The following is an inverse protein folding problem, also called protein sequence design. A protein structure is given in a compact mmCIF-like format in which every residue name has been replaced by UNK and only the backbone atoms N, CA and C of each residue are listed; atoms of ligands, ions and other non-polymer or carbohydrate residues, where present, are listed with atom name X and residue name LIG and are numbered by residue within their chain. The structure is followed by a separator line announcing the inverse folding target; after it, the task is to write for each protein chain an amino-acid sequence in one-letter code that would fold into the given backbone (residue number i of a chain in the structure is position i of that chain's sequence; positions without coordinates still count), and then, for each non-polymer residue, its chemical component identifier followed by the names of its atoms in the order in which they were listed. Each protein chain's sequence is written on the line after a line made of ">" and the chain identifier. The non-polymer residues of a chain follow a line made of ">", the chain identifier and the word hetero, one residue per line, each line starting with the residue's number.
data_IF_415506886534
#
_entry.id   IF_415506886534
#
_cell.length_a   1.000
_cell.length_b   1.000
_cell.length_c   1.000
_cell.angle_alpha   90.00
_cell.angle_beta   90.00
_cell.angle_gamma   90.00
#
_symmetry.space_group_name_H-M   'P 1'
#
loop_
_entity.id
_entity.type
_entity.pdbx_description
1 polymer ?
#
# COMPACT_ATOMS: atom_id res chain seq x y z
N UNK A 1 -21.41 -40.58 -11.61
CA UNK A 1 -22.69 -39.46 -12.03
C UNK A 1 -21.19 -38.28 -11.45
N UNK A 2 -21.07 -37.80 -10.42
CA UNK A 2 -20.12 -36.93 -9.65
C UNK A 2 -19.70 -36.56 -10.83
N UNK A 3 -18.13 -37.86 -11.38
CA UNK A 3 -17.26 -37.12 -12.14
C UNK A 3 -17.80 -36.89 -13.74
N UNK A 4 -19.26 -37.15 -14.20
CA UNK A 4 -19.49 -37.16 -15.54
C UNK A 4 -19.88 -35.86 -15.60
N UNK A 5 -20.94 -35.53 -14.58
CA UNK A 5 -21.44 -34.41 -13.89
C UNK A 5 -19.81 -32.79 -14.22
N UNK A 6 -18.62 -33.27 -13.58
CA UNK A 6 -17.57 -32.28 -13.73
C UNK A 6 -16.85 -32.18 -14.83
N UNK A 7 -16.84 -33.06 -15.74
CA UNK A 7 -16.62 -33.23 -16.78
C UNK A 7 -17.34 -32.51 -18.50
N UNK A 8 -18.31 -32.05 -17.79
CA UNK A 8 -19.25 -30.90 -18.34
C UNK A 8 -19.32 -29.84 -17.84
N UNK A 9 -18.52 -29.50 -16.93
CA UNK A 9 -18.52 -27.85 -16.26
C UNK A 9 -17.33 -27.74 -17.59
N UNK A 10 -17.73 -26.04 -17.67
CA UNK A 10 -16.96 -24.73 -18.01
C UNK A 10 -15.69 -24.73 -17.34
N UNK A 11 -14.09 -24.26 -18.04
CA UNK A 11 -13.40 -23.72 -17.69
C UNK A 11 -13.68 -22.64 -16.79
N UNK A 12 -14.61 -21.72 -17.01
CA UNK A 12 -14.83 -20.77 -15.78
C UNK A 12 -15.62 -20.81 -14.61
N UNK A 13 -16.54 -22.56 -15.11
CA UNK A 13 -17.00 -22.79 -13.81
C UNK A 13 -16.57 -23.64 -12.64
N UNK A 14 -14.76 -24.54 -13.65
CA UNK A 14 -14.10 -24.71 -12.56
C UNK A 14 -13.08 -23.88 -11.88
N UNK A 15 -13.04 -22.69 -12.84
CA UNK A 15 -12.18 -21.61 -11.99
C UNK A 15 -13.02 -20.86 -10.83
N UNK A 16 -14.16 -20.81 -11.26
CA UNK A 16 -14.82 -20.34 -9.79
C UNK A 16 -15.35 -21.20 -8.45
N UNK A 17 -15.30 -22.57 -8.71
CA UNK A 17 -14.88 -23.79 -7.60
C UNK A 17 -13.53 -23.63 -7.17
N UNK A 18 -12.61 -23.48 -7.81
CA UNK A 18 -11.34 -23.34 -7.29
C UNK A 18 -11.32 -22.10 -6.45
N UNK A 19 -11.82 -20.77 -6.56
CA UNK A 19 -11.87 -19.94 -6.02
C UNK A 19 -12.75 -19.95 -4.93
N UNK A 20 -13.89 -20.84 -4.75
CA UNK A 20 -14.65 -20.75 -3.67
C UNK A 20 -13.98 -21.94 -2.45
N UNK A 21 -13.17 -23.01 -3.20
CA UNK A 21 -12.08 -23.57 -2.18
C UNK A 21 -10.79 -22.62 -1.87
N UNK A 22 -10.31 -22.05 -2.28
CA UNK A 22 -9.38 -21.12 -2.03
C UNK A 22 -10.13 -19.72 -1.31
N UNK A 23 -10.95 -19.87 -1.32
CA UNK A 23 -11.65 -18.72 0.09
C UNK A 23 -11.93 -19.22 0.89
N UNK A 24 -12.31 -20.35 0.99
CA UNK A 24 -12.78 -21.45 2.12
C UNK A 24 -11.56 -21.94 2.98
N UNK A 25 -10.18 -21.47 2.25
CA UNK A 25 -9.00 -21.89 2.70
C UNK A 25 -8.23 -23.29 2.62
N UNK A 26 -8.98 -24.12 1.61
CA UNK A 26 -8.71 -25.17 1.34
C UNK A 26 -7.57 -25.42 -0.20
N UNK A 27 -8.13 -24.59 -0.73
CA UNK A 27 -7.07 -24.44 -1.99
C UNK A 27 -6.32 -23.31 -2.24
N UNK A 28 -4.96 -23.43 -2.32
CA UNK A 28 -3.55 -22.76 -2.33
C UNK A 28 -3.41 -22.50 -3.94
N UNK A 29 -3.91 -23.31 -5.09
CA UNK A 29 -3.16 -23.78 -5.86
C UNK A 29 -3.99 -22.63 -7.54
N UNK A 30 -3.12 -22.68 -8.16
CA UNK A 30 -3.47 -21.68 -9.46
C UNK A 30 -5.00 -22.00 -9.54
N UNK A 31 -5.50 -20.53 -9.74
CA UNK A 31 -7.02 -20.79 -10.03
C UNK A 31 -7.12 -20.94 -11.81
N UNK A 32 -6.84 -21.95 -12.61
CA UNK A 32 -6.91 -21.94 -13.64
C UNK A 32 -8.13 -22.91 -14.59
N UNK A 33 -8.92 -23.39 -13.57
CA UNK A 33 -9.84 -23.92 -14.10
C UNK A 33 -9.38 -25.44 -14.71
N UNK A 34 -8.23 -26.17 -14.41
CA UNK A 34 -7.36 -27.50 -14.46
C UNK A 34 -7.42 -28.35 -12.82
N UNK A 35 -8.48 -29.47 -13.06
CA UNK A 35 -8.39 -30.24 -11.73
C UNK A 35 -7.30 -31.58 -11.77
N UNK A 36 -6.02 -31.05 -11.40
CA UNK A 36 -5.00 -31.71 -11.09
C UNK A 36 -4.98 -31.88 -8.99
N UNK A 37 -4.18 -32.65 -9.00
CA UNK A 37 -3.74 -33.10 -7.32
C UNK A 37 -3.97 -32.21 -7.04
N UNK A 38 -3.82 -31.22 -6.85
CA UNK A 38 -3.59 -29.78 -5.36
C UNK A 38 -5.22 -29.82 -5.34
N UNK A 39 -6.25 -29.31 -7.08
CA UNK A 39 -7.41 -29.28 -6.66
C UNK A 39 -8.13 -30.74 -5.81
N UNK A 40 -7.74 -32.05 -6.44
CA UNK A 40 -8.43 -33.28 -5.80
C UNK A 40 -8.31 -33.19 -3.85
N UNK A 41 -7.08 -32.48 -3.70
CA UNK A 41 -6.51 -32.53 -2.29
C UNK A 41 -7.66 -31.52 -1.69
N UNK A 42 -7.65 -30.40 -2.35
CA UNK A 42 -8.63 -29.45 -1.55
C UNK A 42 -10.44 -29.98 -1.68
N UNK A 43 -10.65 -30.77 -2.82
CA UNK A 43 -11.93 -31.11 -2.80
C UNK A 43 -11.91 -32.28 -1.36
N UNK A 44 -11.47 -32.92 -1.47
CA UNK A 44 -11.15 -33.73 0.08
C UNK A 44 -10.93 -33.62 1.05
N UNK A 45 -10.07 -32.35 1.36
CA UNK A 45 -10.57 -31.90 2.45
C UNK A 45 -11.58 -31.04 2.95
N UNK A 46 -11.99 -30.50 1.94
CA UNK A 46 -13.51 -29.91 2.18
C UNK A 46 -14.02 -30.68 2.33
N UNK A 47 -14.39 -31.95 1.84
CA UNK A 47 -14.85 -32.87 1.98
C UNK A 47 -15.53 -33.39 3.42
N UNK A 48 -13.87 -33.72 3.98
CA UNK A 48 -13.54 -33.88 5.16
C UNK A 48 -14.57 -33.65 6.35
N UNK A 49 -13.92 -31.67 6.00
CA UNK A 49 -15.15 -30.66 7.46
C UNK A 49 -15.71 -30.51 7.17
N UNK A 50 -16.53 -31.18 6.10
CA UNK A 50 -17.94 -30.62 5.89
C UNK A 50 -18.71 -31.86 6.13
N UNK A 51 -17.90 -33.36 6.71
CA UNK A 51 -18.74 -34.31 6.87
C UNK A 51 -19.35 -35.60 5.86
N UNK A 52 -18.54 -35.24 4.50
CA UNK A 52 -18.45 -36.04 3.85
C UNK A 52 -17.40 -37.12 3.33
N UNK A 53 -17.76 -38.22 2.46
CA UNK A 53 -16.89 -38.83 2.40
C UNK A 53 -16.41 -38.28 1.15
N UNK A 54 -14.38 -38.48 1.46
CA UNK A 54 -13.42 -38.03 1.34
C UNK A 54 -12.57 -38.46 -0.48
N UNK A 55 -13.73 -38.47 -1.32
CA UNK A 55 -13.46 -38.71 -2.69
C UNK A 55 -12.59 -37.66 -3.87
N UNK A 56 -12.09 -36.54 -3.56
CA UNK A 56 -11.60 -35.81 -4.45
C UNK A 56 -12.67 -35.40 -5.55
N UNK A 57 -14.03 -35.30 -5.49
CA UNK A 57 -14.84 -35.08 -6.51
C UNK A 57 -16.10 -34.82 -6.07
N UNK A 58 -16.58 -33.70 -5.78
CA UNK A 58 -17.61 -32.76 -5.45
C UNK A 58 -18.59 -33.18 -6.45
N UNK A 59 -20.11 -33.92 -5.89
CA UNK A 59 -21.21 -33.90 -6.29
C UNK A 59 -22.01 -32.57 -6.47
N UNK A 60 -22.75 -32.42 -7.27
CA UNK A 60 -23.64 -31.29 -7.55
C UNK A 60 -23.88 -30.86 -6.46
N UNK A 61 -24.82 -31.22 -5.51
CA UNK A 61 -25.07 -30.54 -4.18
C UNK A 61 -23.66 -29.94 -3.51
N UNK A 62 -22.76 -30.99 -3.33
CA UNK A 62 -21.52 -30.57 -2.80
C UNK A 62 -21.08 -29.01 -3.24
N UNK A 63 -21.00 -29.43 -4.79
CA UNK A 63 -20.37 -27.64 -5.49
C UNK A 63 -21.15 -26.78 -5.08
N UNK A 64 -22.88 -26.90 -5.26
CA UNK A 64 -23.87 -25.61 -4.72
C UNK A 64 -22.92 -25.41 -3.79
N UNK A 65 -22.80 -26.31 -2.33
CA UNK A 65 -22.92 -25.96 -1.15
C UNK A 65 -21.60 -25.19 -0.60
N UNK A 66 -20.48 -25.40 -1.45
CA UNK A 66 -18.91 -24.92 -1.58
C UNK A 66 -19.51 -23.69 -2.18
N UNK A 67 -19.83 -23.41 -3.24
CA UNK A 67 -20.62 -22.73 -3.84
C UNK A 67 -21.05 -21.22 -3.12
N UNK A 68 -22.19 -21.73 -2.37
CA UNK A 68 -23.29 -20.97 -1.78
C UNK A 68 -22.42 -19.76 -0.74
N UNK A 69 -21.39 -20.56 0.07
CA UNK A 69 -20.51 -19.77 0.77
C UNK A 69 -19.84 -18.32 0.14
N UNK A 70 -19.37 -18.72 -0.72
CA UNK A 70 -18.52 -17.67 -1.44
C UNK A 70 -19.74 -16.80 -2.32
N UNK A 71 -20.34 -17.25 -2.87
CA UNK A 71 -21.49 -16.46 -3.77
C UNK A 71 -22.30 -15.29 -2.53
N UNK A 72 -22.76 -16.13 -1.45
CA UNK A 72 -23.19 -15.05 -0.27
C UNK A 72 -22.00 -13.47 0.23
N UNK A 73 -21.01 -14.02 0.17
CA UNK A 73 -20.07 -13.59 0.45
C UNK A 73 -19.79 -11.99 -0.70
N UNK A 74 -19.36 -12.58 -1.75
CA UNK A 74 -19.43 -11.52 -2.99
C UNK A 74 -21.17 -10.99 -2.64
N UNK A 75 -22.42 -11.44 -2.53
CA UNK A 75 -23.05 -10.89 -3.12
C UNK A 75 -23.29 -9.68 -1.66
N UNK A 76 -23.02 -9.84 -0.35
CA UNK A 76 -22.78 -8.82 0.86
C UNK A 76 -22.41 -8.14 1.29
N UNK A 77 -20.67 -8.31 -0.16
CA UNK A 77 -19.85 -7.65 -0.53
C UNK A 77 -20.43 -6.35 -1.60
N UNK A 78 -21.39 -7.05 -2.33
CA UNK A 78 -22.01 -6.13 -3.76
C UNK A 78 -20.88 -5.98 -4.27
N UNK A 79 -20.12 -7.22 -4.82
CA UNK A 79 -19.19 -7.23 -6.07
C UNK A 79 -19.86 -7.41 -7.30
N UNK A 80 -19.35 -5.83 -8.35
CA UNK A 80 -19.48 -5.50 -9.38
C UNK A 80 -18.79 -5.14 -10.17
N UNK A 81 -18.93 -5.64 -11.20
CA UNK A 81 -17.55 -4.98 -12.39
C UNK A 81 -17.28 -3.80 -12.04
N UNK A 82 -16.46 -2.66 -12.16
CA UNK A 82 -15.94 -1.59 -12.32
C UNK A 82 -15.48 -1.86 -14.04
N UNK A 83 -15.53 -1.50 -15.16
CA UNK A 83 -15.10 -1.09 -16.19
C UNK A 83 -14.87 0.45 -16.98
N UNK A 84 -13.55 0.41 -17.09
CA UNK A 84 -13.36 1.69 -17.49
C UNK A 84 -12.37 2.03 -18.36
N UNK A 85 -12.59 2.24 -19.86
CA UNK A 85 -11.94 2.36 -20.57
C UNK A 85 -11.24 3.40 -20.96
N UNK A 86 -11.50 4.45 -20.06
CA UNK A 86 -10.82 5.76 -19.47
C UNK A 86 -9.30 5.71 -18.79
N UNK A 87 -9.56 4.77 -17.89
CA UNK A 87 -8.17 4.31 -17.53
C UNK A 87 -7.50 2.93 -18.22
N UNK A 88 -8.39 2.03 -19.01
CA UNK A 88 -7.88 0.94 -19.35
C UNK A 88 -7.79 -0.10 -18.07
N UNK A 89 -8.92 -0.27 -17.39
CA UNK A 89 -8.68 -0.97 -15.93
C UNK A 89 -10.33 -1.70 -16.19
N UNK A 90 -10.06 -3.03 -15.53
CA UNK A 90 -11.65 -3.59 -15.37
C UNK A 90 -11.23 -4.44 -14.09
N UNK A 91 -12.11 -4.17 -12.68
CA UNK A 91 -11.85 -4.79 -11.93
C UNK A 91 -12.94 -4.85 -11.02
N UNK A 92 -13.19 -6.15 -10.33
CA UNK A 92 -14.10 -6.09 -9.38
C UNK A 92 -14.10 -5.19 -8.11
N UNK A 93 -15.16 -4.50 -7.53
CA UNK A 93 -15.70 -3.81 -6.78
C UNK A 93 -16.10 -3.97 -5.53
N UNK A 94 -16.07 -3.93 -4.44
CA UNK A 94 -17.08 -4.19 -3.32
C UNK A 94 -18.13 -3.24 -3.36
N UNK A 95 -19.33 -2.93 -4.55
CA UNK A 95 -19.70 -2.12 -4.17
C UNK A 95 -20.89 -1.45 -2.71
N UNK A 96 -20.94 -2.18 -2.03
CA UNK A 96 -21.77 -2.20 -0.52
C UNK A 96 -21.15 -1.71 -0.01
N UNK A 97 -19.41 -1.55 0.31
CA UNK A 97 -18.43 -0.97 1.10
C UNK A 97 -17.85 0.57 0.17
N UNK A 98 -17.64 0.29 -1.04
CA UNK A 98 -17.11 1.61 -1.71
C UNK A 98 -17.93 2.30 -2.63
N UNK A 99 -18.04 3.56 -2.70
CA UNK A 99 -18.70 4.66 -3.18
C UNK A 99 -18.24 4.25 -4.83
N UNK A 100 -18.55 5.43 -5.67
CA UNK A 100 -18.47 6.30 -6.92
C UNK A 100 -16.59 6.20 -7.07
N UNK A 101 -16.56 6.10 -8.50
CA UNK A 101 -14.97 6.22 -8.46
C UNK A 101 -15.03 7.60 -9.16
N UNK A 102 -13.74 8.09 -8.56
CA UNK A 102 -13.57 9.66 -8.36
C UNK A 102 -12.35 9.84 -9.36
N UNK A 103 -11.90 10.74 -10.30
CA UNK A 103 -11.14 10.67 -10.75
C UNK A 103 -9.93 12.04 -10.56
N UNK A 104 -9.12 11.37 -10.25
CA UNK A 104 -7.73 12.55 -10.07
C UNK A 104 -6.32 11.85 -10.88
N UNK A 105 -6.26 11.85 -11.67
CA UNK A 105 -5.34 11.53 -12.38
C UNK A 105 -3.93 11.74 -11.82
N UNK A 106 -2.87 10.59 -11.86
CA UNK A 106 -2.82 9.31 -12.85
C UNK A 106 -3.65 8.49 -11.96
N UNK A 107 -4.92 8.79 -10.37
CA UNK A 107 -5.22 7.69 -9.75
C UNK A 107 -6.86 7.79 -10.09
N UNK A 108 -7.41 6.85 -9.88
CA UNK A 108 -9.14 6.64 -9.65
C UNK A 108 -8.93 6.37 -8.28
N UNK A 109 -9.83 7.09 -7.48
CA UNK A 109 -9.90 6.50 -6.25
C UNK A 109 -11.72 6.09 -5.84
N UNK A 110 -11.52 5.10 -4.96
CA UNK A 110 -13.20 4.82 -4.33
C UNK A 110 -12.97 4.46 -2.91
N UNK A 111 -13.72 5.54 -2.35
CA UNK A 111 -14.14 5.93 -1.18
C UNK A 111 -14.91 4.75 -0.35
N UNK A 112 -14.86 4.57 1.01
CA UNK A 112 -15.89 4.19 1.84
C UNK A 112 -17.07 4.90 1.54
N UNK A 113 -18.65 4.11 1.56
CA UNK A 113 -19.31 5.30 2.08
C UNK A 113 -19.77 5.57 2.97
N UNK A 114 -19.44 4.84 4.01
CA UNK A 114 -19.57 5.13 5.77
C UNK A 114 -18.91 5.49 6.15
N UNK A 115 -18.36 5.22 7.91
CA UNK A 115 -16.87 5.60 8.40
C UNK A 115 -16.28 4.28 8.58
N UNK A 116 -16.73 2.93 7.48
CA UNK A 116 -15.61 2.03 7.66
C UNK A 116 -14.18 2.35 7.15
N UNK A 117 -13.93 3.47 6.35
CA UNK A 117 -12.15 3.77 5.85
C UNK A 117 -11.87 3.26 5.11
N UNK A 118 -12.60 1.99 4.33
CA UNK A 118 -12.02 1.15 3.29
C UNK A 118 -11.98 2.24 1.65
N UNK A 119 -10.79 2.17 1.15
CA UNK A 119 -10.61 2.62 0.04
C UNK A 119 -10.10 1.85 -1.22
N UNK A 120 -10.27 2.22 -2.28
CA UNK A 120 -9.68 1.28 -3.74
C UNK A 120 -9.26 2.22 -4.65
N UNK A 121 -7.82 2.57 -4.73
CA UNK A 121 -7.06 3.41 -5.68
C UNK A 121 -6.36 2.89 -6.95
N UNK A 122 -6.88 2.60 -7.86
CA UNK A 122 -6.36 2.80 -9.21
C UNK A 122 -5.33 3.23 -9.44
N UNK A 123 -4.16 2.84 -10.30
CA UNK A 123 -3.25 3.53 -10.93
C UNK A 123 -3.47 3.39 -12.33
N UNK A 124 -3.79 4.86 -13.01
CA UNK A 124 -3.33 4.37 -14.63
C UNK A 124 -2.67 5.80 -15.19
N UNK A 125 -1.55 5.17 -15.47
CA UNK A 125 -0.53 6.51 -16.05
C UNK A 125 0.12 5.89 -17.53
N UNK A 126 0.56 6.90 -18.23
CA UNK A 126 1.80 6.64 -19.33
C UNK A 126 3.27 6.32 -18.58
N UNK A 127 4.33 5.65 -19.20
CA UNK A 127 5.40 6.07 -18.33
C UNK A 127 6.31 4.89 -18.72
N UNK A 128 8.02 4.92 -18.50
CA UNK A 128 8.60 4.03 -18.51
C UNK A 128 8.63 3.59 -17.17
N UNK A 129 9.75 2.29 -17.54
CA UNK A 129 10.83 2.08 -15.59
C UNK A 129 11.46 3.81 -14.89
N UNK A 130 11.47 4.51 -15.33
CA UNK A 130 11.83 5.37 -14.54
C UNK A 130 10.90 6.02 -13.48
N UNK A 131 9.73 6.44 -14.45
CA UNK A 131 8.24 6.76 -13.86
C UNK A 131 7.50 5.66 -13.31
N UNK A 132 7.65 4.57 -13.05
CA UNK A 132 7.39 3.49 -12.25
C UNK A 132 8.18 3.61 -10.73
N UNK A 133 9.34 4.10 -10.95
CA UNK A 133 10.40 3.58 -9.71
C UNK A 133 9.76 5.27 -8.76
N UNK A 134 9.69 6.80 -9.85
CA UNK A 134 9.40 7.38 -9.00
C UNK A 134 8.21 7.71 -8.69
N UNK A 135 6.92 6.79 -8.97
CA UNK A 135 5.76 6.46 -8.01
C UNK A 135 5.90 5.68 -7.26
N UNK A 136 6.79 4.53 -7.18
CA UNK A 136 6.96 3.62 -5.96
C UNK A 136 7.15 4.66 -4.60
N UNK A 137 8.63 5.36 -5.18
CA UNK A 137 9.27 6.46 -4.38
C UNK A 137 8.37 7.21 -3.48
N UNK A 138 7.52 8.05 -4.37
CA UNK A 138 6.24 9.17 -3.79
C UNK A 138 5.12 8.33 -2.88
N UNK A 139 4.85 7.20 -3.23
CA UNK A 139 3.92 6.01 -2.57
C UNK A 139 4.58 5.92 -1.56
N UNK A 140 5.71 5.89 -1.14
CA UNK A 140 5.95 5.52 0.28
C UNK A 140 6.30 6.57 1.19
N UNK A 141 5.95 8.09 0.71
CA UNK A 141 5.72 9.29 1.25
C UNK A 141 4.37 9.50 1.76
N UNK A 142 3.11 8.77 1.23
CA UNK A 142 1.73 9.00 1.40
C UNK A 142 1.66 8.02 3.11
N UNK A 143 0.83 9.13 3.74
CA UNK A 143 0.18 8.52 4.81
C UNK A 143 -0.18 7.17 5.14
N UNK A 144 -0.94 6.84 4.26
CA UNK A 144 -1.53 5.37 3.59
C UNK A 144 -0.67 4.60 3.60
N UNK A 145 0.92 5.01 3.07
CA UNK A 145 1.63 3.59 2.98
C UNK A 145 2.22 2.83 3.94
N UNK A 146 2.20 1.56 4.40
CA UNK A 146 2.49 0.69 5.48
C UNK A 146 4.07 0.71 6.05
N UNK A 147 4.17 1.22 7.16
CA UNK A 147 5.03 1.62 8.06
C UNK A 147 6.00 0.06 7.99
N UNK A 148 5.45 -1.10 8.21
CA UNK A 148 5.70 -1.89 8.20
C UNK A 148 4.79 -3.33 7.36
N UNK A 149 6.05 -4.41 6.78
CA UNK A 149 5.32 -5.08 5.70
C UNK A 149 6.47 -5.65 4.63
N UNK A 150 5.91 -6.31 3.74
CA UNK A 150 7.01 -6.29 2.46
C UNK A 150 7.18 -5.00 1.65
N UNK A 151 8.58 -5.17 0.77
CA UNK A 151 8.07 -4.03 -0.31
C UNK A 151 9.29 -4.69 -1.69
N UNK A 152 8.48 -4.83 -2.85
CA UNK A 152 9.42 -5.49 -3.90
C UNK A 152 9.34 -4.30 -5.36
N UNK A 153 10.48 -3.85 -5.09
CA UNK A 153 10.48 -3.35 -6.56
C UNK A 153 11.81 -4.29 -7.79
N UNK A 154 10.67 -4.44 -8.49
CA UNK A 154 11.58 -4.89 -9.81
C UNK A 154 11.23 -3.79 -10.97
N UNK A 155 12.00 -4.66 -12.61
CA UNK A 155 12.16 -3.67 -13.37
C UNK A 155 11.33 -2.98 -14.11
N UNK A 156 9.78 -3.73 -14.23
CA UNK A 156 8.82 -3.70 -14.52
C UNK A 156 7.44 -3.81 -13.50
N UNK A 157 7.82 -3.81 -12.22
CA UNK A 157 6.97 -4.25 -11.66
C UNK A 157 6.89 -3.20 -10.45
N UNK A 158 6.09 -3.17 -9.37
CA UNK A 158 6.46 -3.09 -7.99
C UNK A 158 5.05 -3.93 -6.96
N UNK A 159 5.52 -4.30 -6.10
CA UNK A 159 4.50 -5.10 -4.73
C UNK A 159 4.62 -4.59 -3.61
N UNK A 160 3.44 -4.18 -2.76
CA UNK A 160 3.74 -3.77 -1.24
C UNK A 160 2.73 -4.11 -0.77
N UNK A 161 3.02 -4.79 0.65
CA UNK A 161 2.07 -5.22 1.75
C UNK A 161 2.03 -4.87 2.90
N UNK A 162 1.44 -4.38 3.99
CA UNK A 162 1.78 -4.31 5.27
C UNK A 162 0.39 -3.31 5.87
N UNK A 163 0.71 -2.98 7.40
CA UNK A 163 0.00 -2.26 7.86
C UNK A 163 0.20 -1.41 8.88
N UNK A 164 -0.46 -0.48 9.23
CA UNK A 164 -0.45 0.73 9.46
C UNK A 164 -1.21 0.59 10.99
N UNK A 165 -1.31 1.91 12.20
CA UNK A 165 -2.31 1.81 13.14
C UNK A 165 -3.57 1.27 12.61
N UNK A 166 -4.07 1.57 11.93
CA UNK A 166 -5.75 1.61 11.50
C UNK A 166 -5.93 0.30 10.31
N UNK A 167 -5.26 0.51 9.32
CA UNK A 167 -5.56 -0.06 8.07
C UNK A 167 -4.43 -1.55 8.24
N UNK A 168 -5.17 -2.19 7.01
CA UNK A 168 -4.35 -3.38 6.25
C UNK A 168 -4.20 -2.26 4.86
N UNK A 169 -3.11 -2.67 4.63
CA UNK A 169 -2.62 -2.12 2.96
C UNK A 169 -1.82 -2.86 2.32
N UNK A 170 -2.10 -3.05 0.98
CA UNK A 170 -1.64 -3.89 -0.53
C UNK A 170 -1.40 -2.96 -1.56
N UNK A 171 -0.68 -2.93 -2.25
CA UNK A 171 -0.91 -3.15 -3.42
C UNK A 171 0.15 -2.86 -4.60
N UNK A 172 -0.11 -3.28 -6.04
CA UNK A 172 0.89 -3.40 -6.85
C UNK A 172 0.40 -2.27 -8.25
N UNK A 173 1.63 -2.24 -8.78
CA UNK A 173 1.73 -1.62 -10.04
C UNK A 173 2.64 -2.53 -11.15
N UNK A 174 2.09 -2.23 -12.48
CA UNK A 174 2.44 -2.89 -13.18
C UNK A 174 3.06 -2.17 -14.58
N UNK A 175 4.51 -1.92 -15.20
CA UNK A 175 4.78 -1.55 -16.50
C UNK A 175 4.92 -2.82 -17.84
N UNK A 176 4.18 -1.89 -18.80
CA UNK A 176 3.56 -2.98 -20.14
C UNK A 176 3.10 -2.23 -20.62
N UNK A 177 3.97 -1.95 -22.48
CA UNK A 177 3.90 -1.37 -23.63
C UNK A 177 3.56 0.03 -23.36
N UNK A 178 4.46 0.99 -22.00
CA UNK A 178 4.55 2.31 -22.16
C UNK A 178 3.30 2.70 -20.85
N UNK A 179 2.40 1.85 -20.32
CA UNK A 179 1.75 2.24 -19.62
C UNK A 179 1.86 1.33 -18.60
N UNK A 180 1.66 2.65 -17.14
CA UNK A 180 1.51 1.90 -15.38
C UNK A 180 0.15 1.98 -15.32
N UNK A 181 -0.17 0.20 -14.86
CA UNK A 181 -1.57 0.08 -14.69
C UNK A 181 -1.00 -0.75 -13.08
N UNK A 182 -2.48 -0.14 -11.91
CA UNK A 182 -2.15 -0.98 -10.70
C UNK A 182 -2.58 -0.83 -9.86
N UNK A 183 -3.09 -1.13 -8.70
CA UNK A 183 -4.21 -1.28 -7.65
C UNK A 183 -3.83 -0.78 -5.83
N UNK A 184 -4.16 -0.26 -5.38
CA UNK A 184 -3.91 0.02 -3.95
C UNK A 184 -5.12 -0.60 -2.96
N UNK A 185 -5.47 -1.37 -1.92
CA UNK A 185 -6.24 -1.47 -0.70
C UNK A 185 -5.77 -0.78 -0.16
N UNK A 186 -6.90 -0.38 0.94
CA UNK A 186 -6.67 0.35 2.23
C UNK A 186 -8.21 -0.63 2.82
N UNK A 187 -7.74 -1.13 3.86
CA UNK A 187 -8.81 -1.73 4.55
C UNK A 187 -8.85 -2.04 5.73
N UNK A 188 -9.93 -1.29 6.79
CA UNK A 188 -9.59 -1.45 7.94
C UNK A 188 -9.57 -2.68 8.79
N UNK A 189 -8.38 -2.36 9.85
CA UNK A 189 -7.83 -3.71 10.67
C UNK A 189 -8.99 -4.39 11.98
N UNK A 190 -10.15 -3.34 11.82
CA UNK A 190 -11.46 -3.91 12.63
C UNK A 190 -12.13 -4.96 11.77
N UNK A 191 -11.91 -5.12 10.38
CA UNK A 191 -12.41 -5.76 9.67
C UNK A 191 -11.45 -7.05 9.14
N UNK A 192 -10.64 -7.37 9.57
CA UNK A 192 -9.50 -8.20 9.20
C UNK A 192 -9.64 -9.33 8.66
N UNK A 193 -10.83 -10.18 9.06
CA UNK A 193 -11.26 -11.33 8.96
C UNK A 193 -12.24 -11.77 7.14
N UNK A 194 -12.34 -10.20 6.84
CA UNK A 194 -12.82 -10.08 5.00
C UNK A 194 -11.46 -9.53 4.09
N UNK A 195 -10.29 -8.71 4.83
CA UNK A 195 -8.84 -8.32 4.26
C UNK A 195 -9.03 -9.23 2.99
N UNK A 196 -8.31 -10.62 3.65
CA UNK A 196 -7.54 -11.10 2.11
C UNK A 196 -8.71 -11.54 1.20
N UNK A 197 -10.07 -11.90 1.66
CA UNK A 197 -10.89 -12.15 0.70
C UNK A 197 -10.86 -11.43 -0.49
N UNK A 198 -11.38 -9.89 0.44
CA UNK A 198 -11.40 -8.78 -0.56
C UNK A 198 -10.31 -8.46 -1.38
N UNK A 199 -9.01 -8.31 -1.21
CA UNK A 199 -7.44 -8.34 -1.86
C UNK A 199 -8.09 -9.49 -2.92
N UNK A 200 -7.96 -10.49 -2.20
CA UNK A 200 -7.89 -11.57 -3.80
C UNK A 200 -9.16 -11.56 -5.12
N UNK A 201 -10.13 -10.91 -4.29
CA UNK A 201 -11.04 -10.55 -5.21
C UNK A 201 -10.80 -9.63 -6.28
N UNK A 202 -10.60 -8.51 -5.54
CA UNK A 202 -10.03 -6.97 -6.42
C UNK A 202 -8.56 -7.17 -7.03
N UNK A 203 -7.64 -7.87 -6.60
CA UNK A 203 -6.57 -8.12 -7.67
C UNK A 203 -6.62 -9.14 -8.44
N UNK A 204 -7.04 -10.28 -8.07
CA UNK A 204 -7.92 -11.50 -9.00
C UNK A 204 -8.33 -11.27 -10.05
N UNK A 205 -9.52 -10.21 -9.85
CA UNK A 205 -10.08 -9.50 -11.06
C UNK A 205 -9.97 -8.18 -11.93
N UNK A 206 -8.37 -7.95 -11.25
CA UNK A 206 -7.52 -6.90 -12.00
C UNK A 206 -7.02 -7.31 -13.60
N UNK A 207 -7.75 -6.41 -14.78
CA UNK A 207 -7.75 -6.73 -15.65
C UNK A 207 -6.79 -5.47 -16.51
N UNK A 208 -5.88 -5.72 -17.50
CA UNK A 208 -6.01 -4.18 -18.19
C UNK A 208 -6.44 -4.38 -19.42
N UNK A 209 -7.37 -3.20 -19.74
CA UNK A 209 -7.93 -2.69 -21.05
C UNK A 209 -7.03 -2.23 -21.84
N UNK A 210 -7.63 -1.29 -23.11
CA UNK A 210 -7.21 -0.23 -24.08
C UNK A 210 -7.37 0.89 -23.48
N UNK A 211 -6.27 1.62 -23.21
CA UNK A 211 -6.90 3.04 -22.28
C UNK A 211 -5.81 3.48 -21.34
N UNK A 212 -5.16 5.11 -21.02
CA UNK A 212 -4.75 5.38 -19.64
C UNK A 212 -5.31 6.42 -19.25
N UNK A 213 -5.13 7.05 -18.45
CA UNK A 213 -5.59 8.62 -17.74
C UNK A 213 -4.51 9.10 -18.67
N UNK A 214 -5.42 10.46 -18.92
CA UNK A 214 -4.94 11.45 -19.42
C UNK A 214 -3.63 12.11 -18.33
N UNK A 215 -2.10 12.87 -18.62
CA UNK A 215 -1.64 13.30 -17.67
C UNK A 215 -1.85 14.69 -17.61
N UNK A 216 -1.98 15.48 -16.37
CA UNK A 216 -2.03 16.69 -16.46
C UNK A 216 -0.88 16.93 -16.77
N UNK A 217 0.36 16.86 -17.10
CA UNK A 217 1.68 17.80 -17.53
C UNK A 217 1.06 17.84 -18.48
N UNK A 218 0.18 17.46 -19.35
CA UNK A 218 -0.14 17.67 -20.73
C UNK A 218 -0.96 18.89 -20.94
N UNK A 219 -1.84 19.28 -20.20
CA UNK A 219 -2.67 20.60 -19.85
C UNK A 219 -2.38 21.71 -19.47
N UNK A 220 -1.08 21.77 -19.86
CA UNK A 220 -0.14 23.94 -19.98
C UNK A 220 -1.21 24.08 -18.16
N UNK A 221 -1.19 23.52 -17.01
CA UNK A 221 -1.38 24.10 -15.89
C UNK A 221 0.01 24.06 -14.85
N UNK A 222 0.60 25.16 -14.17
CA UNK A 222 1.16 25.78 -13.35
C UNK A 222 1.10 24.62 -12.14
N UNK A 223 1.08 22.91 -12.10
CA UNK A 223 1.17 21.92 -11.37
C UNK A 223 1.97 21.78 -10.35
N UNK A 224 1.80 21.87 -9.33
CA UNK A 224 2.66 21.63 -8.26
C UNK A 224 3.04 20.27 -7.71
N UNK A 225 4.20 19.11 -7.75
CA UNK A 225 4.44 18.06 -7.53
C UNK A 225 3.51 17.32 -6.13
N UNK A 226 2.93 18.67 -5.49
CA UNK A 226 2.41 18.17 -4.82
C UNK A 226 0.63 18.19 -5.17
N UNK A 227 0.44 18.42 -6.39
CA UNK A 227 -1.00 18.53 -6.67
C UNK A 227 -1.13 17.29 -7.39
N UNK A 228 -0.47 16.16 -7.74
CA UNK A 228 0.00 15.14 -8.54
C UNK A 228 -0.53 13.95 -7.14
N UNK A 229 -0.70 14.58 -6.41
CA UNK A 229 -1.24 13.39 -4.70
C UNK A 229 -2.83 14.22 -4.16
N UNK A 230 -3.53 14.44 -5.29
CA UNK A 230 -4.42 15.62 -4.85
C UNK A 230 -5.68 14.45 -4.24
N UNK A 231 -5.93 14.46 -3.04
CA UNK A 231 -6.75 13.98 -1.77
C UNK A 231 -6.07 12.53 -1.20
N UNK A 232 -4.63 12.22 -1.47
CA UNK A 232 -3.87 11.67 -0.73
C UNK A 232 -2.83 12.43 0.33
N UNK A 233 -3.29 12.14 1.58
CA UNK A 233 -2.33 13.17 3.11
C UNK A 233 -1.07 12.44 2.66
N UNK A 234 0.24 13.34 2.62
CA UNK A 234 1.58 13.02 2.91
C UNK A 234 1.81 12.69 4.49
N UNK A 235 2.64 11.50 4.68
CA UNK A 235 3.31 11.16 6.04
C UNK A 235 3.71 12.87 6.53
N UNK A 236 3.12 13.15 7.94
CA UNK A 236 3.78 14.18 8.70
C UNK A 236 4.12 13.62 9.34
N UNK A 237 5.59 14.06 9.94
CA UNK A 237 6.56 13.66 11.36
C UNK A 237 5.38 14.23 12.70
N UNK A 238 5.59 13.14 13.29
CA UNK A 238 4.98 12.99 14.44
C UNK A 238 6.15 13.75 15.08
N UNK A 239 7.36 14.43 15.06
CA UNK A 239 8.04 15.18 15.68
C UNK A 239 8.76 15.60 14.67
N UNK A 240 9.20 16.65 15.03
CA UNK A 240 9.73 18.00 14.26
C UNK A 240 11.00 18.58 15.33
N UNK A 241 12.10 18.84 15.01
CA UNK A 241 13.46 19.45 16.07
C UNK A 241 14.32 20.18 14.94
N UNK A 242 14.18 21.20 15.45
CA UNK A 242 15.78 21.92 14.70
C UNK A 242 17.13 21.01 15.42
N UNK A 243 18.41 20.80 14.33
CA UNK A 243 19.41 19.64 15.07
C UNK A 243 20.91 20.89 14.59
N UNK A 244 21.78 20.92 14.79
CA UNK A 244 23.30 21.45 14.01
C UNK A 244 24.06 20.83 13.90
N UNK A 245 24.85 20.44 13.13
CA UNK A 245 26.08 19.19 12.61
C UNK A 245 27.28 20.00 13.42
N UNK A 246 27.72 18.80 14.37
CA UNK A 246 28.90 19.06 15.20
C UNK A 246 29.95 18.94 15.04
N UNK A 247 30.17 18.05 13.73
CA UNK A 247 31.36 17.22 13.54
C UNK A 247 31.06 16.70 11.85
N UNK A 248 32.83 16.65 11.19
CA UNK A 248 32.66 15.82 10.12
C UNK A 248 31.95 14.66 9.61
N UNK A 249 31.55 14.00 10.73
CA UNK A 249 31.12 12.46 10.38
C UNK A 249 29.73 13.12 10.48
N UNK A 250 29.07 14.09 10.46
CA UNK A 250 27.91 14.39 10.36
C UNK A 250 26.75 14.14 11.21
N UNK A 251 27.67 14.30 12.66
CA UNK A 251 26.47 13.81 13.70
C UNK A 251 25.68 15.19 14.16
N UNK A 252 24.64 15.03 14.45
CA UNK A 252 23.54 16.29 14.72
C UNK A 252 23.10 16.08 15.98
N UNK A 253 23.60 17.32 16.83
CA UNK A 253 22.63 17.72 18.09
C UNK A 253 21.46 17.83 18.27
N UNK A 254 20.57 17.80 19.18
CA UNK A 254 18.86 18.69 19.09
C UNK A 254 18.81 18.29 20.52
N UNK A 255 17.36 18.67 20.73
CA UNK A 255 16.56 18.52 22.14
C UNK A 255 16.04 17.17 22.10
N UNK A 256 16.66 16.37 22.95
CA UNK A 256 15.83 14.83 23.39
C UNK A 256 14.38 14.99 23.17
N UNK A 257 13.81 15.38 24.17
CA UNK A 257 12.28 15.40 24.37
C UNK A 257 12.04 13.79 23.87
N UNK A 258 11.03 13.76 23.42
CA UNK A 258 10.31 12.19 22.92
C UNK A 258 10.76 11.66 21.99
N UNK A 259 12.23 12.48 21.66
CA UNK A 259 12.51 11.99 20.16
C UNK A 259 13.11 10.13 20.52
N UNK A 260 13.64 10.29 21.36
CA UNK A 260 14.14 8.81 21.33
C UNK A 260 13.12 7.76 21.29
N UNK A 261 12.01 7.99 21.54
CA UNK A 261 10.94 7.52 21.25
C UNK A 261 10.40 6.57 19.99
N UNK A 262 11.10 7.90 18.76
CA UNK A 262 10.63 7.49 17.57
C UNK A 262 11.34 5.66 17.11
N UNK A 263 10.38 5.38 16.04
CA UNK A 263 10.72 4.37 15.54
C UNK A 263 11.72 4.78 14.20
N UNK A 264 11.62 5.41 13.71
CA UNK A 264 12.15 6.05 12.40
C UNK A 264 12.35 7.28 12.63
N UNK A 265 13.80 7.89 12.54
CA UNK A 265 14.12 9.75 12.92
C UNK A 265 15.05 9.59 11.21
N UNK A 266 15.02 10.99 10.70
CA UNK A 266 15.17 11.35 9.58
C UNK A 266 15.70 12.83 9.62
N UNK A 267 16.71 13.24 8.45
CA UNK A 267 17.30 14.79 8.40
C UNK A 267 16.12 15.32 7.57
N UNK A 268 15.93 16.36 7.64
CA UNK A 268 15.12 17.51 6.64
C UNK A 268 15.59 17.29 5.21
N UNK A 269 16.79 16.56 4.95
CA UNK A 269 17.14 15.86 3.58
C UNK A 269 17.00 14.32 3.37
N UNK A 270 15.67 13.70 3.89
CA UNK A 270 15.43 12.50 4.11
C UNK A 270 16.20 11.30 4.76
N UNK A 271 17.26 11.46 5.01
CA UNK A 271 18.52 10.74 5.42
C UNK A 271 18.28 10.17 6.67
N UNK A 272 18.26 8.75 6.32
CA UNK A 272 18.30 8.09 7.80
C UNK A 272 19.19 8.40 9.01
N UNK A 273 19.09 8.82 10.33
CA UNK A 273 20.08 8.35 11.27
C UNK A 273 19.61 7.65 12.22
N UNK A 274 20.43 7.70 13.27
CA UNK A 274 20.99 6.32 14.61
C UNK A 274 21.06 7.37 15.49
N UNK A 275 20.29 6.79 16.58
CA UNK A 275 21.04 7.52 18.30
C UNK A 275 22.16 6.91 18.28
N UNK A 276 23.47 8.27 18.61
CA UNK A 276 25.07 8.14 18.97
C UNK A 276 25.02 7.94 20.39
N UNK A 277 24.28 8.90 20.94
CA UNK A 277 24.40 9.25 22.65
C UNK A 277 23.09 9.77 22.76
N UNK A 278 22.79 9.67 24.14
CA UNK A 278 22.05 10.78 24.74
C UNK A 278 21.75 10.95 26.00
N UNK A 279 21.31 12.45 26.59
CA UNK A 279 21.74 13.12 27.98
C UNK A 279 20.38 13.09 28.59
N UNK A 280 20.38 13.55 29.32
CA UNK A 280 18.35 13.90 29.96
C UNK A 280 17.77 14.69 28.85
N UNK A 281 18.53 15.81 28.62
CA UNK A 281 18.17 17.15 27.67
C UNK A 281 18.27 16.73 26.41
N UNK A 282 19.82 16.20 25.81
CA UNK A 282 20.39 16.43 24.39
C UNK A 282 19.90 15.41 23.66
N UNK A 283 19.97 14.72 22.47
CA UNK A 283 20.70 13.36 21.72
C UNK A 283 21.75 13.77 20.72
N UNK A 284 22.60 12.99 19.79
CA UNK A 284 23.22 13.09 19.48
C UNK A 284 23.13 11.62 18.38
N UNK A 285 22.73 12.70 17.18
CA UNK A 285 22.27 11.64 15.98
C UNK A 285 23.24 11.56 14.77
N UNK A 286 23.24 10.32 14.66
CA UNK A 286 24.63 10.05 13.44
C UNK A 286 24.14 9.28 12.08
N UNK A 287 24.12 9.97 10.41
CA UNK A 287 23.78 9.58 9.49
C UNK A 287 24.24 7.96 9.30
N UNK A 288 23.15 7.15 9.07
CA UNK A 288 23.60 5.60 8.51
C UNK A 288 24.34 5.56 7.34
N UNK A 289 24.60 6.33 6.58
CA UNK A 289 24.86 6.78 5.52
C UNK A 289 25.96 7.48 5.73
N UNK A 290 27.03 7.39 5.69
CA UNK A 290 28.45 8.47 5.55
C UNK A 290 27.93 9.69 4.48
N UNK A 291 28.13 10.63 4.92
CA UNK A 291 27.89 12.37 4.73
C UNK A 291 28.36 13.11 5.00
N UNK A 292 29.08 13.94 4.67
CA UNK A 292 29.95 15.50 4.95
C UNK A 292 28.78 16.46 5.24
N UNK A 293 28.81 17.22 6.46
CA UNK A 293 28.08 18.39 6.02
C UNK A 293 28.47 19.46 5.55
N UNK A 294 28.00 20.65 4.92
CA UNK A 294 28.14 21.44 4.58
C UNK A 294 28.77 22.58 5.25
N UNK A 295 28.53 22.83 6.68
CA UNK A 295 28.16 23.83 7.75
C UNK A 295 28.45 22.87 8.76
N UNK A 296 29.42 23.31 9.75
CA UNK A 296 29.69 22.52 11.09
C UNK A 296 29.22 24.04 12.09
N UNK A 297 29.23 23.28 13.50
CA UNK A 297 28.36 24.72 14.53
C UNK A 297 30.30 24.66 14.96
N UNK A 298 30.46 25.18 15.84
CA UNK A 298 31.68 25.46 16.42
C UNK A 298 31.16 25.86 18.04
N UNK A 299 31.55 25.10 19.00
CA UNK A 299 31.23 24.71 19.99
C UNK A 299 32.23 25.44 20.80
N UNK A 300 31.68 26.60 21.98
CA UNK A 300 32.11 27.27 22.56
C UNK A 300 32.83 26.74 23.71
N UNK A 301 33.48 26.90 23.88
CA UNK A 301 34.54 26.56 25.77
C UNK A 301 34.52 27.39 26.56
N UNK A 302 33.26 28.52 26.45
CA UNK A 302 33.54 29.54 27.48
C UNK A 302 32.18 29.69 28.10
N UNK A 303 31.61 30.10 29.17
CA UNK A 303 30.60 30.72 29.54
C UNK A 303 30.09 31.56 29.46
N UNK A 304 28.74 31.64 28.70
CA UNK A 304 28.48 32.99 28.47
C UNK A 304 27.85 34.23 29.54
N UNK A 305 28.20 35.39 29.47
CA UNK A 305 28.09 36.12 30.54
C UNK A 305 26.80 36.43 30.16
N UNK A 306 26.34 36.92 31.25
CA UNK A 306 24.64 37.51 31.40
C UNK A 306 24.59 38.98 30.87
N UNK A 307 23.87 39.38 30.19
CA UNK A 307 23.33 40.30 28.97
C UNK A 307 24.37 40.32 27.47
N UNK A 308 24.99 39.26 27.39
CA UNK A 308 25.64 39.21 26.04
C UNK A 308 24.49 38.89 25.15
N UNK A 309 24.66 39.41 24.36
CA UNK A 309 23.85 39.40 23.30
C UNK A 309 23.97 37.88 22.41
N UNK A 310 22.60 37.56 22.16
CA UNK A 310 22.73 36.00 21.58
C UNK A 310 21.79 35.56 20.13
N UNK A 311 22.23 35.00 19.61
CA UNK A 311 21.01 34.94 18.30
C UNK A 311 20.40 33.47 18.04
N UNK A 312 19.30 33.40 18.50
CA UNK A 312 19.13 31.53 18.55
C UNK A 312 18.00 31.75 17.05
N UNK A 313 18.63 30.93 16.21
CA UNK A 313 18.28 30.50 14.92
C UNK A 313 17.83 28.92 15.29
N UNK A 314 16.72 28.70 14.64
CA UNK A 314 16.14 27.32 14.16
C UNK A 314 14.96 26.90 13.07
N UNK A 315 14.32 26.06 12.99
CA UNK A 315 13.33 26.39 12.08
C UNK A 315 11.86 25.79 12.52
N UNK A 316 11.24 27.18 12.46
CA UNK A 316 10.07 27.32 12.97
C UNK A 316 8.64 26.85 12.19
N UNK A 317 7.84 26.95 12.79
CA UNK A 317 6.58 25.58 12.55
C UNK A 317 6.87 24.48 11.68
N UNK A 318 7.14 23.58 12.75
CA UNK A 318 7.95 22.76 12.21
C UNK A 318 8.65 22.19 11.49
N UNK A 319 9.83 23.13 10.76
CA UNK A 319 10.03 23.07 9.15
C UNK A 319 9.13 23.56 8.14
N UNK A 320 8.01 24.22 8.71
CA UNK A 320 6.93 24.36 7.32
C UNK A 320 7.56 25.93 6.65
N UNK A 321 8.48 26.30 6.98
CA UNK A 321 8.85 27.10 6.25
C UNK A 321 9.98 27.27 5.33
N UNK A 322 10.28 25.91 5.62
CA UNK A 322 11.68 25.64 4.84
C UNK A 322 12.87 26.38 4.95
N UNK A 323 13.08 27.22 5.55
CA UNK A 323 13.97 27.97 5.98
C UNK A 323 14.34 28.32 7.52
N UNK A 324 15.55 27.98 8.28
CA UNK A 324 15.84 28.30 9.55
C UNK A 324 15.35 30.73 10.02
N UNK A 325 15.02 30.57 10.73
CA UNK A 325 14.32 31.92 11.15
C UNK A 325 15.05 32.17 12.51
#
# INVERSE_FOLDING_TARGET
>A
RAQSSERNMSREQKQILQKALAWSGHYTGKIDGLYGPGTRGAMTLWQTENGFMPTGVLTALQRESALNVYNSFLADMGFGTAFDLRSGISVEVPKNILGSAQYDPPFIRFESKDLIDARLILISQTGGQARLIALFDVLQTLELFPTNGSKELGKSNFKFEGETDLHYISGFARLNAGEIKGAILVWPLERGADYQRVEDEIFGSFTRISGVLEDPENLNTDVSPTDYLAGLELKQPSLSRSGVFVDQQATVITARDDLDTCTNIKLGDGSNVGIAAKTDDLIALQPTTRRAPSIIARLRNSPIQVYHPIVVGGYSYAGALGAPT
#
